data_IF_364391630873
#
_entry.id   IF_364391630873
#
_cell.length_a   1.000
_cell.length_b   1.000
_cell.length_c   1.000
_cell.angle_alpha   90.00
_cell.angle_beta   90.00
_cell.angle_gamma   90.00
#
_symmetry.space_group_name_H-M   'P 1'
#
loop_
_entity.id
_entity.type
_entity.pdbx_description
1 polymer ?
#
# COMPACT_ATOMS: atom_id res chain seq x y z
N UNK A 1 -17.69 33.91 -31.09
CA UNK A 1 -17.48 33.07 -30.16
C UNK A 1 -16.50 32.30 -30.53
N UNK A 2 -15.60 32.75 -28.94
CA UNK A 2 -13.92 31.89 -29.18
C UNK A 2 -14.19 30.46 -29.06
N UNK A 3 -13.84 29.73 -30.21
CA UNK A 3 -13.18 28.38 -29.73
C UNK A 3 -12.10 28.65 -28.36
N UNK A 4 -12.57 27.59 -27.42
CA UNK A 4 -11.40 27.61 -26.45
C UNK A 4 -10.17 27.13 -27.15
N UNK A 5 -9.35 27.83 -27.29
CA UNK A 5 -7.96 27.32 -27.35
C UNK A 5 -7.62 26.23 -26.50
N UNK A 6 -7.17 24.75 -27.07
CA UNK A 6 -6.67 23.32 -26.71
C UNK A 6 -5.57 24.35 -25.65
N UNK A 7 -5.76 23.41 -24.02
CA UNK A 7 -4.38 24.16 -23.30
C UNK A 7 -2.94 23.28 -23.82
N UNK A 8 -2.06 24.24 -23.87
CA UNK A 8 -0.53 23.75 -24.05
C UNK A 8 -0.02 23.54 -22.80
N UNK A 9 0.59 22.45 -22.96
CA UNK A 9 1.09 22.35 -22.01
C UNK A 9 3.04 21.70 -22.39
N UNK A 10 3.81 21.94 -21.88
CA UNK A 10 5.65 21.60 -22.15
C UNK A 10 5.57 19.92 -22.13
N UNK A 11 5.76 19.25 -23.31
CA UNK A 11 5.36 17.80 -23.41
C UNK A 11 6.74 17.25 -22.47
N UNK A 12 7.82 17.61 -21.86
CA UNK A 12 8.09 16.74 -20.72
C UNK A 12 7.65 17.11 -19.56
N UNK A 13 6.54 17.64 -18.99
CA UNK A 13 6.11 17.85 -17.97
C UNK A 13 4.79 16.63 -18.10
N UNK A 14 4.11 17.11 -19.04
CA UNK A 14 3.38 15.83 -19.57
C UNK A 14 3.73 14.78 -18.95
N UNK A 15 4.94 13.65 -20.28
CA UNK A 15 5.19 12.81 -19.47
C UNK A 15 5.74 12.38 -17.97
N UNK A 16 6.19 13.41 -17.70
CA UNK A 16 6.91 13.08 -16.05
C UNK A 16 5.43 12.70 -15.50
N UNK A 17 4.55 13.73 -15.59
CA UNK A 17 3.19 13.45 -15.01
C UNK A 17 2.42 12.09 -14.88
N UNK A 18 2.28 11.94 -16.51
CA UNK A 18 2.24 10.19 -16.86
C UNK A 18 2.68 9.09 -16.00
N UNK A 19 3.91 9.29 -16.53
CA UNK A 19 5.10 8.21 -15.13
C UNK A 19 4.47 8.38 -14.15
N UNK A 20 3.84 9.24 -13.76
CA UNK A 20 4.13 9.42 -11.84
C UNK A 20 2.54 8.95 -11.47
N UNK A 21 1.34 8.94 -12.86
CA UNK A 21 0.21 8.31 -11.98
C UNK A 21 0.09 7.28 -12.69
N UNK A 22 1.07 6.60 -13.80
CA UNK A 22 1.57 5.28 -14.19
C UNK A 22 1.90 4.33 -12.79
N UNK A 23 3.40 5.15 -11.89
CA UNK A 23 3.47 4.70 -10.85
C UNK A 23 2.95 4.58 -9.73
N UNK A 24 2.00 5.47 -9.43
CA UNK A 24 1.39 5.55 -8.70
C UNK A 24 0.04 4.24 -8.80
N UNK A 25 -0.86 4.16 -10.04
CA UNK A 25 -1.82 3.01 -10.37
C UNK A 25 -0.89 1.92 -10.00
N UNK A 26 0.35 1.60 -10.30
CA UNK A 26 0.96 0.45 -9.93
C UNK A 26 1.09 -0.01 -8.90
N UNK A 27 1.55 1.22 -7.98
CA UNK A 27 2.10 1.23 -6.28
C UNK A 27 0.49 0.81 -5.61
N UNK A 28 -0.32 1.33 -6.01
CA UNK A 28 -1.87 1.01 -5.53
C UNK A 28 -2.44 0.31 -5.33
N UNK A 29 -2.01 -0.98 -7.10
CA UNK A 29 -2.21 -2.20 -7.01
C UNK A 29 -1.61 -3.19 -6.31
N UNK A 30 -0.21 -2.72 -6.25
CA UNK A 30 0.47 -4.02 -5.09
C UNK A 30 0.10 -3.57 -3.90
N UNK A 31 0.18 -2.25 -3.32
CA UNK A 31 -0.31 -2.07 -1.85
C UNK A 31 -2.11 -2.47 -1.75
N UNK A 32 -2.58 -2.79 -2.58
CA UNK A 32 -3.65 -3.41 -2.33
C UNK A 32 -3.74 -5.21 -1.94
N UNK A 33 -2.45 -5.50 -2.45
CA UNK A 33 -2.46 -6.90 -2.51
C UNK A 33 -1.95 -7.32 -0.46
N UNK A 34 -0.98 -5.80 -0.25
CA UNK A 34 -0.57 -6.37 0.60
C UNK A 34 -1.17 -5.68 1.91
N UNK A 35 -2.04 -4.88 1.85
CA UNK A 35 -2.27 -4.12 3.15
C UNK A 35 -4.10 -4.43 3.17
N UNK A 36 -4.54 -3.89 4.35
CA UNK A 36 -6.15 -3.71 4.32
C UNK A 36 -6.14 -2.03 4.46
N UNK A 37 -6.45 -2.00 2.68
CA UNK A 37 -6.97 -0.49 2.89
C UNK A 37 -8.36 -0.01 3.01
N UNK A 38 -8.84 1.05 3.80
CA UNK A 38 -10.20 1.92 3.60
C UNK A 38 -10.37 1.92 2.07
N UNK A 39 -12.42 1.60 2.14
CA UNK A 39 -12.79 2.15 1.29
C UNK A 39 -12.73 3.30 0.69
N UNK A 40 -12.30 4.84 1.52
CA UNK A 40 -12.12 5.92 1.52
C UNK A 40 -10.70 5.90 0.12
N UNK A 41 -9.88 5.06 0.75
CA UNK A 41 -8.68 5.15 -0.18
C UNK A 41 -8.99 4.48 -1.65
N UNK A 42 -10.05 3.60 -1.92
CA UNK A 42 -10.83 2.98 -3.17
C UNK A 42 -11.14 4.28 -4.19
N UNK A 43 -11.99 4.82 -3.17
CA UNK A 43 -12.95 6.59 -3.46
C UNK A 43 -11.63 7.27 -3.78
N UNK A 44 -10.96 7.48 -3.32
CA UNK A 44 -9.74 8.53 -4.05
C UNK A 44 -8.71 8.15 -5.11
N UNK A 45 -8.72 6.61 -5.17
CA UNK A 45 -7.82 6.07 -6.51
C UNK A 45 -8.63 5.85 -7.83
N UNK A 46 -9.57 5.97 -7.70
CA UNK A 46 -10.87 5.62 -8.61
C UNK A 46 -11.96 6.92 -9.12
N UNK A 47 -11.97 7.64 -8.00
CA UNK A 47 -12.90 8.58 -8.02
C UNK A 47 -12.30 9.90 -8.35
N UNK A 48 -11.03 10.33 -6.87
CA UNK A 48 -10.48 11.40 -6.92
C UNK A 48 -8.87 11.88 -7.93
N UNK A 49 -8.40 10.26 -8.20
CA UNK A 49 -7.27 10.47 -8.67
C UNK A 49 -6.53 11.00 -7.99
N UNK A 50 -6.25 11.52 -6.52
CA UNK A 50 -5.93 11.81 -5.26
C UNK A 50 -4.46 11.12 -4.92
N UNK A 51 -3.32 11.36 -4.33
CA UNK A 51 -2.61 10.21 -3.52
C UNK A 51 -1.76 10.74 -3.13
N UNK A 52 -0.40 10.38 -1.74
CA UNK A 52 -0.01 11.20 -1.31
C UNK A 52 1.22 10.33 -1.10
N UNK A 53 2.74 10.89 -1.03
CA UNK A 53 4.44 10.30 -0.97
C UNK A 53 4.36 11.35 0.67
N UNK A 54 5.26 10.51 1.04
CA UNK A 54 6.02 10.63 2.28
C UNK A 54 7.73 10.67 1.51
N UNK A 55 7.93 11.69 2.31
CA UNK A 55 9.86 12.08 2.14
C UNK A 55 10.27 11.83 3.65
N UNK A 56 10.97 11.02 3.53
CA UNK A 56 11.70 10.88 4.71
C UNK A 56 13.49 11.55 4.95
N UNK A 57 12.98 12.67 5.77
CA UNK A 57 14.49 13.24 5.95
C UNK A 57 15.84 12.36 6.24
N UNK A 58 15.45 11.66 6.55
CA UNK A 58 17.05 10.68 6.38
C UNK A 58 17.40 9.83 5.23
N UNK A 59 16.39 10.16 4.33
CA UNK A 59 17.20 9.75 2.60
C UNK A 59 18.02 10.62 2.35
N UNK A 60 19.47 10.93 2.45
CA UNK A 60 20.74 11.73 1.52
C UNK A 60 20.33 12.14 0.79
N UNK A 61 20.05 13.19 0.43
CA UNK A 61 19.64 13.85 -0.83
C UNK A 61 20.51 15.12 -1.29
N UNK A 62 21.31 15.66 -2.45
CA UNK A 62 21.28 16.30 -3.00
C UNK A 62 20.39 17.33 -3.32
N UNK A 63 20.50 18.82 -3.45
CA UNK A 63 19.69 19.53 -3.90
C UNK A 63 19.77 19.84 -5.03
N UNK A 64 18.26 19.94 -5.88
CA UNK A 64 17.92 20.04 -7.48
C UNK A 64 18.03 18.65 -7.69
N UNK A 65 18.69 17.32 -7.10
CA UNK A 65 18.33 16.29 -7.72
C UNK A 65 16.78 15.56 -7.79
N UNK A 66 16.25 14.33 -8.18
CA UNK A 66 15.40 14.19 -8.47
C UNK A 66 14.93 13.74 -6.96
N UNK A 67 13.85 13.59 -6.20
CA UNK A 67 13.00 13.68 -5.66
C UNK A 67 12.58 12.25 -4.90
N UNK A 68 13.22 11.20 -4.19
CA UNK A 68 12.66 10.22 -3.56
C UNK A 68 11.86 10.00 -2.68
N UNK A 69 10.87 9.53 -2.71
CA UNK A 69 9.62 9.26 -1.78
C UNK A 69 9.01 8.02 -1.53
N UNK A 70 8.19 8.22 -0.75
CA UNK A 70 7.25 6.33 -0.55
C UNK A 70 5.88 6.94 -0.62
N UNK A 71 5.27 6.17 -1.32
CA UNK A 71 3.65 6.11 -1.40
C UNK A 71 3.03 5.72 -0.48
N UNK A 72 2.23 6.86 -0.18
CA UNK A 72 1.24 6.48 1.49
C UNK A 72 -0.49 6.02 1.05
N UNK A 73 -0.87 4.81 1.57
CA UNK A 73 -2.43 4.36 1.25
C UNK A 73 -2.78 4.78 2.50
N UNK A 74 -3.83 5.57 2.86
CA UNK A 74 -4.68 5.70 3.98
C UNK A 74 -3.81 6.07 5.24
N UNK A 75 -3.04 5.18 6.27
CA UNK A 75 -2.50 6.00 7.20
C UNK A 75 -0.88 5.59 7.00
N UNK A 76 -0.93 4.39 5.88
CA UNK A 76 0.50 3.64 5.76
C UNK A 76 1.74 4.06 5.11
N UNK A 77 2.75 4.43 5.44
CA UNK A 77 3.75 4.46 4.96
C UNK A 77 4.28 3.32 3.88
N UNK A 78 4.19 3.38 2.62
CA UNK A 78 4.44 1.81 1.84
C UNK A 78 6.10 2.16 1.78
N UNK A 79 6.92 1.94 2.69
CA UNK A 79 8.41 2.16 1.92
C UNK A 79 8.98 1.03 1.12
N UNK A 80 8.14 0.28 0.51
CA UNK A 80 8.54 -0.89 -0.61
C UNK A 80 7.92 -0.41 -1.52
N UNK A 81 7.13 0.53 -1.57
CA UNK A 81 6.75 1.33 -2.58
C UNK A 81 7.57 2.54 -3.21
N UNK A 82 8.72 2.73 -3.56
CA UNK A 82 9.62 4.31 -3.36
C UNK A 82 8.80 4.62 -5.08
N UNK A 83 8.89 5.89 -5.12
CA UNK A 83 9.29 7.11 -5.84
C UNK A 83 10.34 7.32 -6.18
N UNK A 84 10.48 8.00 -7.79
CA UNK A 84 11.25 9.13 -7.98
C UNK A 84 10.73 10.20 -8.62
N UNK A 85 10.90 11.42 -8.06
CA UNK A 85 9.76 12.14 -8.63
C UNK A 85 10.92 13.49 -9.46
N UNK A 86 11.15 13.36 -10.70
CA UNK A 86 12.02 14.58 -11.30
C UNK A 86 11.27 16.13 -11.01
N UNK A 87 12.22 16.73 -10.83
CA UNK A 87 12.20 18.33 -9.87
C UNK A 87 10.98 18.80 -10.66
N UNK A 88 10.66 18.86 -12.09
CA UNK A 88 10.12 19.50 -12.97
C UNK A 88 8.61 19.08 -12.78
N UNK A 89 8.09 17.98 -12.10
CA UNK A 89 6.95 17.67 -11.95
C UNK A 89 6.46 18.12 -10.94
N UNK A 90 7.23 18.75 -9.96
CA UNK A 90 6.85 19.24 -8.88
C UNK A 90 6.64 20.64 -8.86
N UNK A 91 6.61 21.60 -9.96
CA UNK A 91 6.49 22.63 -10.07
C UNK A 91 5.18 23.02 -10.19
N UNK A 92 5.09 24.30 -10.06
CA UNK A 92 3.66 24.59 -10.80
C UNK A 92 3.19 24.15 -12.42
N UNK A 93 2.22 23.56 -12.41
CA UNK A 93 1.58 23.24 -14.03
C UNK A 93 1.23 24.35 -14.52
N UNK A 94 2.16 25.04 -15.94
CA UNK A 94 1.35 26.22 -16.74
C UNK A 94 0.79 25.32 -17.82
N UNK A 95 -0.58 26.71 -18.17
CA UNK A 95 -0.87 26.01 -19.28
C UNK A 95 0.12 27.31 -20.41
N UNK A 96 0.79 26.74 -21.27
CA UNK A 96 1.53 28.31 -22.59
C UNK A 96 -0.14 29.15 -23.02
N UNK A 97 -0.54 28.76 -23.00
CA UNK A 97 -1.55 29.39 -23.91
C UNK A 97 -2.28 30.87 -22.83
N UNK A 98 -1.67 31.07 -21.36
CA UNK A 98 -2.16 31.85 -20.42
C UNK A 98 -3.41 31.24 -19.99
N UNK A 99 -3.98 30.62 -20.83
CA UNK A 99 -5.98 30.81 -20.40
C UNK A 99 -6.02 29.95 -18.89
N UNK A 100 -5.09 29.86 -18.12
CA UNK A 100 -5.42 29.18 -16.85
C UNK A 100 -5.47 30.40 -15.43
N UNK A 101 -5.64 30.00 -14.92
CA UNK A 101 -6.24 30.80 -13.76
C UNK A 101 -4.67 30.54 -12.77
N UNK A 102 -3.67 31.85 -12.72
CA UNK A 102 -2.63 31.68 -11.88
C UNK A 102 -2.69 32.02 -10.49
N UNK A 103 -4.30 31.98 -9.82
CA UNK A 103 -4.50 32.04 -8.84
C UNK A 103 -4.85 30.28 -8.14
N UNK A 104 -4.68 29.65 -8.97
CA UNK A 104 -5.18 27.95 -8.95
C UNK A 104 -4.04 27.24 -9.40
N UNK A 105 -2.91 27.72 -9.80
CA UNK A 105 -1.58 27.56 -10.12
C UNK A 105 -0.87 27.03 -8.58
N UNK A 106 -0.90 25.50 -8.26
CA UNK A 106 -0.45 24.77 -7.17
C UNK A 106 0.73 23.70 -7.42
N UNK A 107 1.93 24.32 -6.61
CA UNK A 107 3.15 22.78 -6.79
C UNK A 107 4.24 23.68 -5.77
N UNK A 108 5.88 23.00 -5.92
CA UNK A 108 6.24 23.74 -5.03
C UNK A 108 7.20 24.86 -5.60
N UNK A 109 7.43 26.00 -4.66
CA UNK A 109 8.41 26.53 -4.93
C UNK A 109 10.04 26.48 -5.22
N UNK A 110 10.97 27.55 -6.02
CA UNK A 110 12.86 26.81 -5.96
C UNK A 110 13.00 27.02 -3.98
N UNK A 111 11.99 27.90 -3.54
CA UNK A 111 12.36 28.03 -2.01
C UNK A 111 11.67 26.49 -1.26
N UNK A 112 10.31 26.14 -1.62
CA UNK A 112 10.09 25.04 -1.22
C UNK A 112 11.08 23.46 -1.48
N UNK A 113 11.73 23.31 -2.69
CA UNK A 113 12.72 22.67 -3.41
C UNK A 113 13.60 22.28 -2.81
N UNK A 114 14.47 23.90 -2.15
CA UNK A 114 16.11 23.85 -1.27
C UNK A 114 15.22 23.20 0.15
N UNK A 115 14.29 23.36 0.55
CA UNK A 115 14.13 23.11 1.74
C UNK A 115 13.37 21.36 2.04
N UNK A 116 12.80 21.19 1.19
CA UNK A 116 12.01 19.55 1.17
C UNK A 116 12.94 18.63 1.65
N UNK A 117 12.83 17.54 2.13
CA UNK A 117 13.69 16.75 3.18
C UNK A 117 14.61 16.96 3.85
N UNK A 118 14.39 18.13 4.72
CA UNK A 118 14.88 18.31 5.73
C UNK A 118 14.72 18.08 6.65
N UNK A 119 12.93 17.75 6.85
CA UNK A 119 12.19 17.28 7.46
C UNK A 119 11.38 16.26 7.17
N UNK A 120 10.74 15.45 7.68
CA UNK A 120 9.93 14.32 7.25
C UNK A 120 8.47 15.24 6.90
N UNK A 121 8.40 14.63 5.31
CA UNK A 121 6.93 15.98 5.03
C UNK A 121 6.31 14.55 4.08
N UNK A 122 5.08 14.92 3.53
CA UNK A 122 3.50 14.62 3.16
C UNK A 122 3.58 15.33 1.76
N UNK A 123 3.50 15.09 0.72
CA UNK A 123 2.98 15.61 -0.42
C UNK A 123 1.84 15.14 -0.78
N UNK A 124 0.72 16.44 -1.07
CA UNK A 124 -0.52 15.56 -1.81
C UNK A 124 -0.56 16.03 -3.09
N UNK A 125 -0.59 14.72 -4.14
CA UNK A 125 -1.03 15.53 -5.46
C UNK A 125 -2.62 15.48 -5.88
N UNK A 126 -2.92 16.33 -6.37
CA UNK A 126 -4.31 15.88 -6.90
C UNK A 126 -4.35 16.32 -8.31
N UNK A 127 -5.23 15.95 -8.89
CA UNK A 127 -5.48 16.30 -10.45
C UNK A 127 -5.35 17.74 -10.81
N UNK A 128 -4.93 18.27 -11.65
CA UNK A 128 -5.01 19.56 -12.37
C UNK A 128 -6.49 19.67 -12.35
N UNK A 129 -7.13 20.49 -12.63
CA UNK A 129 -8.55 20.86 -12.68
C UNK A 129 -8.70 21.39 -14.40
N UNK A 130 -8.57 20.90 -15.09
CA UNK A 130 -8.48 21.82 -16.71
C UNK A 130 -9.32 20.29 -17.56
N UNK A 131 -10.34 20.65 -18.24
CA UNK A 131 -11.22 19.80 -18.91
C UNK A 131 -11.15 19.84 -20.21
N UNK A 132 -10.14 20.76 -20.55
CA UNK A 132 -9.46 20.85 -22.21
C UNK A 132 -8.27 19.75 -22.44
N UNK A 133 -7.54 18.94 -21.03
CA UNK A 133 -6.85 18.08 -21.21
C UNK A 133 -7.65 16.47 -20.90
N UNK A 134 -7.38 15.76 -21.27
CA UNK A 134 -7.50 14.11 -20.89
C UNK A 134 -6.83 13.28 -20.43
N UNK A 135 -5.06 13.53 -20.68
CA UNK A 135 -3.92 13.44 -20.06
C UNK A 135 -4.33 13.75 -18.59
N UNK A 136 -3.16 13.00 -17.79
CA UNK A 136 -3.28 12.72 -16.28
C UNK A 136 -2.04 14.14 -16.02
N UNK A 137 -2.72 15.27 -15.60
CA UNK A 137 -1.60 16.03 -14.82
C UNK A 137 -1.68 16.65 -13.37
N UNK A 138 -1.20 16.72 -12.62
CA UNK A 138 -1.01 16.90 -10.97
C UNK A 138 -0.65 18.42 -10.57
N UNK A 139 -1.25 18.47 -9.74
CA UNK A 139 -0.93 20.03 -8.49
C UNK A 139 -0.29 19.17 -7.65
N UNK A 140 0.54 19.91 -6.50
CA UNK A 140 0.89 19.43 -5.42
C UNK A 140 -0.23 20.72 -4.37
N UNK A 141 -1.49 20.11 -4.13
CA UNK A 141 -2.32 20.97 -3.17
C UNK A 141 -1.84 21.16 -1.86
N UNK A 142 -1.25 20.49 -1.48
CA UNK A 142 -0.90 20.46 0.30
C UNK A 142 0.73 19.96 0.66
N UNK A 143 1.80 20.98 0.88
CA UNK A 143 3.09 20.14 1.47
C UNK A 143 2.88 20.57 3.48
N UNK A 144 2.35 19.19 4.17
CA UNK A 144 2.83 19.23 5.14
C UNK A 144 3.67 18.59 6.02
N UNK A 145 4.87 19.37 6.69
CA UNK A 145 5.43 18.53 8.00
C UNK A 145 4.91 17.36 8.30
N UNK A 146 5.69 16.56 8.20
CA UNK A 146 5.21 15.25 8.90
C UNK A 146 4.74 15.18 10.64
N UNK A 147 5.20 16.28 11.52
CA UNK A 147 4.27 16.87 12.47
C UNK A 147 3.22 16.47 13.14
N UNK A 148 2.87 17.14 11.85
CA UNK A 148 1.08 17.60 11.98
C UNK A 148 0.26 15.95 11.87
N UNK A 149 0.69 15.06 10.76
CA UNK A 149 0.72 13.91 10.52
C UNK A 149 1.59 12.73 11.72
N UNK A 150 2.40 13.13 12.41
CA UNK A 150 3.18 12.34 13.84
C UNK A 150 2.10 10.84 13.95
N UNK A 151 0.92 11.87 14.43
CA UNK A 151 -0.05 10.56 15.41
C UNK A 151 -0.95 9.95 14.47
N UNK A 152 -0.28 9.63 12.93
CA UNK A 152 -1.66 9.44 12.14
C UNK A 152 -1.07 8.48 11.07
N UNK A 153 0.26 8.41 10.85
CA UNK A 153 0.80 7.42 10.12
C UNK A 153 1.41 6.41 10.89
N UNK A 154 2.05 5.54 9.76
CA UNK A 154 2.48 4.31 10.05
C UNK A 154 3.39 3.50 9.53
N UNK A 155 4.24 3.22 9.62
CA UNK A 155 5.40 2.50 8.61
C UNK A 155 5.05 1.19 8.78
N UNK A 156 4.65 0.37 7.74
CA UNK A 156 4.41 -1.35 7.98
C UNK A 156 5.70 -2.26 7.75
N UNK A 157 6.78 -1.66 7.01
CA UNK A 157 7.94 -2.88 6.95
C UNK A 157 7.58 -3.20 5.32
N UNK A 158 8.86 -4.31 5.12
CA UNK A 158 8.94 -4.63 4.09
C UNK A 158 8.17 -6.06 4.61
N UNK A 159 7.57 -6.22 2.67
CA UNK A 159 6.40 -7.77 2.75
C UNK A 159 7.19 -8.97 2.65
N UNK A 160 7.35 -9.93 3.93
CA UNK A 160 7.63 -11.15 3.56
C UNK A 160 6.83 -11.72 3.43
N UNK A 161 7.50 -12.98 2.66
CA UNK A 161 6.90 -13.68 1.19
C UNK A 161 7.21 -15.53 1.85
N UNK A 162 7.96 -16.07 2.39
CA UNK A 162 8.16 -17.48 2.50
C UNK A 162 9.11 -17.62 3.70
N UNK A 163 8.82 -18.52 4.41
CA UNK A 163 9.54 -19.46 5.50
C UNK A 163 10.55 -20.71 4.52
N UNK A 164 11.48 -20.26 3.71
CA UNK A 164 12.12 -21.55 3.01
C UNK A 164 13.11 -21.92 4.05
N UNK A 165 12.90 -22.06 4.74
CA UNK A 165 14.08 -22.90 5.52
C UNK A 165 12.86 -24.24 6.73
N UNK A 166 11.34 -23.73 6.62
CA UNK A 166 10.75 -24.61 7.58
C UNK A 166 9.70 -25.39 5.97
N UNK A 167 9.66 -26.83 6.79
CA UNK A 167 8.86 -27.81 5.61
C UNK A 167 7.47 -28.14 6.87
N UNK A 168 7.71 -28.03 7.84
CA UNK A 168 6.56 -28.46 8.61
C UNK A 168 6.40 -27.83 9.84
N UNK A 169 5.47 -27.71 10.47
CA UNK A 169 5.13 -26.87 11.88
C UNK A 169 4.49 -28.25 12.33
N UNK A 170 4.43 -28.22 13.96
CA UNK A 170 3.81 -28.89 14.83
C UNK A 170 2.45 -28.46 15.35
N UNK A 171 1.83 -28.96 15.70
CA UNK A 171 0.56 -28.45 16.78
C UNK A 171 1.17 -28.82 17.82
N UNK A 172 1.81 -27.96 18.08
CA UNK A 172 2.22 -27.74 20.22
C UNK A 172 1.48 -27.12 21.22
N UNK A 173 0.72 -27.52 21.72
CA UNK A 173 0.71 -26.57 22.92
C UNK A 173 1.58 -25.54 23.81
N UNK A 174 1.60 -24.56 23.54
CA UNK A 174 2.53 -23.75 24.53
C UNK A 174 2.38 -23.85 26.09
N UNK A 175 3.67 -23.87 26.28
CA UNK A 175 3.58 -24.42 28.30
C UNK A 175 3.75 -22.61 28.50
N UNK A 176 2.88 -22.76 29.83
CA UNK A 176 2.02 -21.51 30.34
C UNK A 176 3.50 -20.32 30.40
N UNK A 177 4.44 -21.02 30.84
CA UNK A 177 5.89 -20.07 31.31
C UNK A 177 6.12 -18.95 30.00
N UNK A 178 5.93 -19.72 28.43
CA UNK A 178 6.09 -18.81 27.42
C UNK A 178 5.28 -17.23 27.03
N UNK A 179 3.68 -18.58 27.61
CA UNK A 179 2.62 -17.47 26.85
C UNK A 179 2.60 -16.61 28.44
N UNK A 180 3.52 -16.39 29.53
CA UNK A 180 3.58 -15.51 30.37
C UNK A 180 4.67 -14.41 30.63
N UNK A 181 5.44 -14.86 29.27
CA UNK A 181 6.46 -14.12 29.75
C UNK A 181 6.78 -13.00 28.07
N UNK A 182 7.61 -11.96 28.79
CA UNK A 182 7.05 -10.67 27.56
C UNK A 182 9.23 -10.66 27.05
N UNK A 183 8.92 -10.57 25.87
CA UNK A 183 10.11 -10.17 24.89
C UNK A 183 10.06 -8.91 24.79
N UNK A 184 11.42 -8.39 24.32
CA UNK A 184 12.20 -6.90 23.42
C UNK A 184 12.25 -7.18 22.25
N UNK A 185 11.15 -5.93 21.76
CA UNK A 185 11.40 -6.07 20.17
C UNK A 185 12.48 -5.33 19.94
N UNK A 186 13.69 -5.43 19.35
CA UNK A 186 14.85 -4.52 18.60
C UNK A 186 14.86 -4.57 17.33
N UNK A 187 15.71 -3.75 16.70
CA UNK A 187 16.19 -3.42 15.24
C UNK A 187 15.03 -2.58 14.45
N UNK A 188 14.18 -2.14 14.72
CA UNK A 188 12.70 -1.47 14.18
C UNK A 188 13.78 -0.48 12.99
N UNK A 189 14.71 0.34 13.68
CA UNK A 189 15.14 1.45 12.89
C UNK A 189 15.80 0.86 11.46
N UNK A 190 15.75 -0.27 11.26
CA UNK A 190 16.12 -0.98 10.27
C UNK A 190 15.15 -1.46 9.29
N UNK A 191 14.57 -2.01 9.66
CA UNK A 191 13.22 -2.30 8.71
C UNK A 191 11.97 -1.59 9.05
N UNK A 192 11.34 -1.03 9.71
CA UNK A 192 10.27 0.08 9.64
C UNK A 192 10.20 1.25 10.80
N UNK A 193 11.16 2.00 10.47
CA UNK A 193 11.47 2.84 11.32
C UNK A 193 10.46 4.38 11.98
N UNK A 194 9.37 4.23 11.40
CA UNK A 194 8.36 5.03 11.56
C UNK A 194 6.88 4.19 12.34
N UNK A 195 6.99 2.62 12.85
CA UNK A 195 6.40 2.29 12.98
C UNK A 195 5.25 3.00 14.04
N UNK A 196 4.33 3.11 14.34
CA UNK A 196 3.60 3.17 15.67
C UNK A 196 3.56 2.66 16.72
N UNK A 197 4.21 1.61 17.70
CA UNK A 197 4.56 0.98 19.02
C UNK A 197 3.34 1.05 19.76
N UNK A 198 2.60 2.45 19.89
CA UNK A 198 1.85 2.94 20.99
C UNK A 198 0.45 2.32 21.31
N UNK A 199 0.41 1.58 19.84
CA UNK A 199 -1.19 0.98 19.40
C UNK A 199 -0.15 -0.98 19.59
N UNK A 200 -1.02 -1.75 19.79
CA UNK A 200 -1.19 -2.58 19.86
C UNK A 200 -1.02 -3.26 18.43
N UNK A 201 0.19 -4.25 18.26
CA UNK A 201 0.05 -4.49 17.28
C UNK A 201 0.33 -6.02 16.84
N UNK A 202 -0.52 -6.72 15.98
CA UNK A 202 -0.25 -8.50 15.85
C UNK A 202 1.43 -8.53 15.22
N UNK A 203 1.67 -9.48 15.52
CA UNK A 203 2.80 -9.81 15.04
C UNK A 203 2.72 -11.29 14.47
N UNK A 204 4.11 -12.20 14.12
CA UNK A 204 4.64 -13.11 14.26
C UNK A 204 6.18 -13.15 14.44
N UNK A 205 6.64 -14.25 15.04
CA UNK A 205 7.68 -14.53 15.56
C UNK A 205 8.25 -15.99 15.16
N UNK A 206 9.62 -15.67 14.41
CA UNK A 206 10.07 -16.48 13.37
C UNK A 206 11.33 -16.94 14.00
N UNK A 207 11.71 -18.44 14.28
CA UNK A 207 12.87 -18.60 14.47
C UNK A 207 13.47 -19.11 13.51
N UNK A 208 14.73 -18.10 12.88
CA UNK A 208 15.82 -18.95 12.10
C UNK A 208 16.70 -19.42 12.55
N UNK A 209 17.12 -20.23 11.81
CA UNK A 209 18.28 -21.61 11.85
C UNK A 209 19.71 -21.18 11.13
N UNK A 210 19.40 -20.12 9.98
CA UNK A 210 20.59 -19.97 9.40
C UNK A 210 21.19 -18.54 9.36
N UNK A 211 20.81 -18.07 10.77
CA UNK A 211 21.05 -16.41 10.21
C UNK A 211 22.60 -15.64 10.64
N UNK A 212 22.86 -15.12 9.77
CA UNK A 212 24.50 -14.67 9.34
C UNK A 212 25.05 -14.02 11.01
N UNK A 213 24.35 -13.75 11.67
CA UNK A 213 24.81 -13.16 13.02
C UNK A 213 24.39 -13.32 14.43
N UNK A 214 23.53 -13.83 14.31
CA UNK A 214 22.90 -15.12 16.01
C UNK A 214 22.24 -16.18 15.67
N UNK A 215 23.01 -17.19 16.16
CA UNK A 215 22.37 -18.20 16.29
C UNK A 215 20.91 -18.82 16.68
N UNK A 216 20.57 -17.42 17.01
CA UNK A 216 19.32 -17.49 18.06
C UNK A 216 18.45 -16.85 17.62
N UNK A 217 18.35 -16.43 16.53
CA UNK A 217 17.69 -15.31 15.85
C UNK A 217 16.41 -15.35 16.27
N UNK A 218 15.41 -15.05 16.64
CA UNK A 218 14.10 -14.51 16.47
C UNK A 218 13.62 -13.45 15.48
N UNK A 219 13.01 -13.65 14.18
CA UNK A 219 12.44 -12.27 13.68
C UNK A 219 10.91 -12.35 13.78
N UNK A 220 10.89 -11.13 14.04
CA UNK A 220 9.65 -10.37 14.44
C UNK A 220 9.14 -10.05 13.38
N UNK A 221 7.92 -10.42 13.00
CA UNK A 221 7.22 -9.58 11.92
C UNK A 221 5.50 -9.20 11.94
N UNK A 222 5.47 -8.08 11.51
CA UNK A 222 3.88 -7.71 11.35
C UNK A 222 2.93 -7.98 11.16
N UNK A 223 2.18 -8.72 11.40
CA UNK A 223 0.25 -8.80 10.41
C UNK A 223 -0.65 -8.10 10.70
N UNK A 224 -1.52 -8.18 10.00
CA UNK A 224 -2.97 -7.87 9.93
C UNK A 224 -4.19 -8.65 9.60
N UNK A 225 -4.21 -9.43 11.16
CA UNK A 225 -5.16 -10.82 10.80
C UNK A 225 -6.41 -10.35 9.81
N UNK A 226 -6.60 -11.27 8.95
CA UNK A 226 -8.21 -11.02 8.21
C UNK A 226 -9.34 -11.89 8.76
N UNK A 227 -10.13 -11.49 8.68
CA UNK A 227 -11.58 -12.89 9.38
C UNK A 227 -11.65 -13.61 7.90
N UNK A 228 -11.67 -14.86 8.62
CA UNK A 228 -12.01 -15.92 6.87
C UNK A 228 -13.45 -16.06 6.47
N UNK A 229 -14.46 -15.33 7.22
CA UNK A 229 -15.50 -15.60 6.64
C UNK A 229 -15.35 -13.75 5.53
N UNK A 230 -14.85 -12.94 6.05
CA UNK A 230 -14.68 -11.47 5.07
C UNK A 230 -13.82 -11.46 4.00
N UNK A 231 -12.88 -12.62 4.16
CA UNK A 231 -12.18 -13.25 3.30
C UNK A 231 -13.04 -13.67 2.03
N UNK A 232 -13.76 -14.85 2.25
CA UNK A 232 -14.45 -15.71 1.72
C UNK A 232 -15.99 -14.51 0.87
N UNK A 233 -16.20 -13.81 1.97
CA UNK A 233 -17.43 -13.11 0.96
C UNK A 233 -16.68 -12.31 -0.07
N UNK A 234 -15.51 -11.61 0.62
CA UNK A 234 -14.99 -11.02 -0.64
C UNK A 234 -14.86 -11.44 -1.84
N UNK A 235 -13.96 -12.92 -1.81
CA UNK A 235 -13.89 -13.58 -2.68
C UNK A 235 -14.82 -13.81 -3.76
N UNK A 236 -16.23 -14.20 -3.04
CA UNK A 236 -17.38 -14.48 -3.64
C UNK A 236 -18.00 -13.21 -4.66
N UNK A 237 -17.70 -12.31 -3.88
CA UNK A 237 -18.22 -10.82 -4.71
C UNK A 237 -17.46 -10.58 -5.67
N UNK A 238 -16.11 -10.49 -5.85
CA UNK A 238 -15.38 -10.53 -6.62
C UNK A 238 -14.89 -11.43 -7.96
N UNK A 239 -15.65 -13.11 -7.51
CA UNK A 239 -15.97 -13.48 -8.72
C UNK A 239 -16.78 -13.24 -9.56
N UNK A 240 -18.38 -12.84 -9.06
CA UNK A 240 -19.22 -12.73 -9.09
C UNK A 240 -19.26 -11.04 -10.19
N UNK A 241 -18.43 -10.64 -9.58
CA UNK A 241 -18.14 -9.16 -10.34
C UNK A 241 -17.45 -9.45 -11.85
N UNK A 242 -16.66 -10.32 -11.52
CA UNK A 242 -15.55 -10.71 -12.41
C UNK A 242 -16.68 -10.99 -14.05
N UNK A 243 -17.56 -12.35 -13.64
CA UNK A 243 -18.29 -12.54 -14.38
C UNK A 243 -19.51 -11.59 -15.11
N UNK A 244 -20.14 -10.55 -14.00
CA UNK A 244 -20.80 -9.37 -14.45
C UNK A 244 -20.35 -8.21 -15.17
N UNK A 245 -18.96 -8.25 -15.00
CA UNK A 245 -17.49 -7.15 -15.88
C UNK A 245 -17.81 -8.08 -17.45
N UNK A 246 -17.45 -9.08 -17.75
CA UNK A 246 -17.65 -9.98 -19.01
C UNK A 246 -18.92 -9.36 -20.07
N UNK A 247 -20.03 -9.51 -19.16
CA UNK A 247 -20.95 -9.13 -19.25
C UNK A 247 -21.35 -7.51 -20.06
N UNK A 248 -20.83 -6.81 -19.42
CA UNK A 248 -20.88 -5.26 -19.29
C UNK A 248 -19.96 -5.23 -20.30
N UNK A 249 -18.80 -5.54 -20.67
CA UNK A 249 -18.05 -5.00 -21.55
C UNK A 249 -18.48 -5.76 -22.91
N UNK A 250 -19.23 -6.71 -23.12
CA UNK A 250 -19.97 -7.37 -24.54
C UNK A 250 -20.68 -6.61 -24.99
N UNK A 251 -21.83 -5.85 -24.19
CA UNK A 251 -22.69 -4.89 -24.12
C UNK A 251 -22.32 -3.58 -24.45
N UNK A 252 -20.81 -3.14 -23.56
CA UNK A 252 -20.30 -1.65 -24.49
C UNK A 252 -19.86 -2.12 -25.67
N UNK A 253 -19.57 -2.86 -26.20
CA UNK A 253 -18.76 -3.58 -27.48
C UNK A 253 -20.17 -2.96 -28.13
N UNK A 254 -21.02 -3.65 -28.13
CA UNK A 254 -22.39 -4.56 -29.14
C UNK A 254 -22.76 -3.07 -29.14
N UNK A 255 -22.93 -1.74 -28.01
CA UNK A 255 -23.84 -0.51 -28.28
C UNK A 255 -22.78 0.32 -28.96
N UNK A 256 -21.75 0.23 -28.93
CA UNK A 256 -20.91 1.11 -29.89
C UNK A 256 -20.83 0.76 -31.15
N UNK A 257 -21.04 -0.77 -31.91
CA UNK A 257 -20.79 -1.19 -32.93
C UNK A 257 -22.08 -0.69 -33.45
N UNK A 258 -23.43 -0.50 -32.87
CA UNK A 258 -24.72 -0.14 -33.06
C UNK A 258 -24.52 1.51 -33.55
N UNK A 259 -24.18 2.17 -32.77
CA UNK A 259 -23.58 3.53 -32.82
C UNK A 259 -23.04 3.89 -33.98
N UNK A 260 -22.07 3.38 -34.18
CA UNK A 260 -21.07 3.25 -35.47
C UNK A 260 -21.67 2.88 -36.79
N UNK A 261 -22.37 2.10 -36.67
CA UNK A 261 -23.68 1.56 -38.24
C UNK A 261 -24.85 2.49 -38.66
N UNK A 262 -25.08 2.87 -37.20
CA UNK A 262 -26.23 4.14 -37.32
C UNK A 262 -25.45 5.40 -37.12
N UNK A 263 -24.58 6.04 -37.34
CA UNK A 263 -24.08 7.37 -36.82
C UNK A 263 -23.07 7.53 -37.31
N UNK A 264 -22.09 6.70 -37.90
CA UNK A 264 -20.93 6.50 -38.42
C UNK A 264 -19.56 7.35 -37.27
N UNK A 265 -20.36 7.12 -35.87
CA UNK A 265 -19.34 7.96 -34.69
C UNK A 265 -19.97 7.39 -33.48
N UNK A 266 -19.00 6.97 -32.17
CA UNK A 266 -19.49 7.41 -30.94
C UNK A 266 -19.91 8.31 -30.14
N UNK A 267 -21.19 8.24 -29.78
CA UNK A 267 -20.96 9.64 -29.20
C UNK A 267 -21.18 9.37 -27.49
N UNK A 268 -19.50 9.77 -26.84
CA UNK A 268 -19.61 9.25 -25.58
C UNK A 268 -20.64 10.27 -24.72
N UNK A 269 -21.50 11.09 -25.03
CA UNK A 269 -21.97 11.77 -24.28
C UNK A 269 -23.67 10.78 -23.98
N UNK A 270 -23.62 9.81 -24.70
CA UNK A 270 -25.02 9.29 -24.78
C UNK A 270 -25.31 8.60 -23.25
N UNK A 271 -26.51 8.58 -22.88
CA UNK A 271 -26.57 8.46 -21.14
C UNK A 271 -26.44 7.05 -21.48
N UNK A 272 -27.34 6.47 -21.78
CA UNK A 272 -26.44 4.43 -22.20
C UNK A 272 -25.21 3.67 -22.14
N UNK A 273 -24.73 4.74 -22.72
CA UNK A 273 -22.77 4.15 -22.75
C UNK A 273 -22.11 4.85 -21.62
N UNK A 274 -22.67 5.45 -20.94
CA UNK A 274 -22.42 6.36 -19.51
C UNK A 274 -22.31 5.54 -18.77
N UNK A 275 -23.55 4.48 -18.61
CA UNK A 275 -24.38 4.27 -17.73
C UNK A 275 -23.69 3.08 -17.31
N UNK A 276 -23.32 2.22 -18.70
CA UNK A 276 -22.48 0.92 -18.98
C UNK A 276 -20.95 1.39 -18.47
N UNK A 277 -20.10 2.43 -18.61
CA UNK A 277 -19.02 3.05 -18.47
C UNK A 277 -19.01 3.16 -16.73
N UNK A 278 -19.70 3.16 -16.36
CA UNK A 278 -20.04 3.55 -14.99
C UNK A 278 -20.12 2.23 -13.89
N UNK A 279 -21.28 1.87 -14.33
CA UNK A 279 -21.08 0.18 -13.92
C UNK A 279 -19.57 -0.87 -14.34
N UNK A 280 -19.03 -0.38 -15.41
CA UNK A 280 -17.68 -1.23 -15.73
C UNK A 280 -16.79 -0.51 -14.64
N UNK A 281 -16.76 0.60 -13.88
CA UNK A 281 -16.49 1.35 -13.12
C UNK A 281 -16.27 0.41 -12.05
N UNK A 282 -17.41 0.61 -11.34
CA UNK A 282 -18.03 -0.26 -10.18
C UNK A 282 -17.68 -1.50 -10.00
N UNK A 283 -18.10 -2.43 -11.19
CA UNK A 283 -17.36 -3.61 -10.79
C UNK A 283 -15.75 -3.97 -10.61
N UNK A 284 -15.12 -2.78 -11.70
CA UNK A 284 -14.07 -2.87 -11.18
C UNK A 284 -13.01 -2.48 -10.00
N UNK A 285 -13.79 -1.54 -9.65
CA UNK A 285 -13.46 -1.49 -8.31
C UNK A 285 -14.08 -2.38 -7.30
N UNK A 286 -15.13 -3.46 -7.06
CA UNK A 286 -15.48 -4.41 -6.77
C UNK A 286 -14.11 -6.06 -6.77
N UNK A 287 -13.59 -5.84 -8.33
CA UNK A 287 -12.61 -6.65 -8.57
C UNK A 287 -11.36 -6.80 -7.76
N UNK A 288 -10.83 -5.41 -7.63
CA UNK A 288 -9.58 -5.09 -7.14
C UNK A 288 -9.59 -5.01 -5.71
N UNK A 289 -10.78 -5.28 -5.10
CA UNK A 289 -11.13 -5.24 -3.59
C UNK A 289 -11.13 -6.96 -2.81
N UNK A 290 -10.78 -7.53 -4.26
CA UNK A 290 -10.34 -9.26 -4.11
C UNK A 290 -9.06 -9.01 -3.81
N UNK A 291 -8.25 -8.07 -4.34
CA UNK A 291 -6.73 -8.25 -4.27
C UNK A 291 -6.32 -8.12 -2.76
N UNK A 292 -7.00 -7.36 -2.02
CA UNK A 292 -7.13 -6.82 -0.84
C UNK A 292 -6.57 -8.74 0.34
N UNK A 293 -6.84 -9.90 -0.50
CA UNK A 293 -7.16 -10.90 0.39
C UNK A 293 -5.98 -12.03 0.64
N UNK A 294 -4.34 -11.31 0.36
CA UNK A 294 -3.45 -11.80 1.01
C UNK A 294 -2.95 -11.11 2.37
N UNK A 295 -3.02 -12.09 3.58
CA UNK A 295 -2.75 -11.82 4.95
C UNK A 295 -1.05 -12.17 4.53
N UNK A 296 -0.29 -11.53 4.59
CA UNK A 296 1.23 -10.88 4.29
C UNK A 296 1.59 -10.88 6.17
N UNK A 297 2.97 -10.98 6.07
CA UNK A 297 3.61 -10.72 6.94
C UNK A 297 4.78 -9.67 6.56
N UNK A 298 5.14 -8.70 7.45
CA UNK A 298 6.10 -7.34 7.43
C UNK A 298 7.21 -7.88 8.00
N UNK A 299 8.43 -7.10 7.70
CA UNK A 299 9.41 -6.88 8.48
C UNK A 299 9.89 -5.94 9.54
N UNK A 300 9.79 -6.14 10.59
CA UNK A 300 9.23 -5.07 11.95
C UNK A 300 10.62 -5.26 12.83
N UNK A 301 11.20 -6.58 12.99
CA UNK A 301 12.33 -6.18 13.75
C UNK A 301 13.08 -8.00 14.33
N UNK A 302 13.74 -7.62 15.46
CA UNK A 302 13.62 -9.29 15.90
C UNK A 302 13.80 -9.11 17.68
N UNK A 303 13.74 -10.19 18.25
CA UNK A 303 13.75 -10.34 19.53
C UNK A 303 15.04 -9.83 19.89
N UNK A 304 14.98 -9.31 21.14
CA UNK A 304 16.27 -9.01 21.72
C UNK A 304 17.34 -10.26 21.92
N UNK A 305 18.44 -10.23 21.97
CA UNK A 305 19.36 -11.26 21.84
C UNK A 305 19.97 -11.84 23.11
N UNK A 306 19.42 -10.87 24.10
CA UNK A 306 19.21 -11.28 25.66
C UNK A 306 18.33 -12.11 26.03
N UNK A 307 17.05 -12.23 25.28
CA UNK A 307 15.70 -12.94 25.60
C UNK A 307 15.80 -13.79 24.87
N UNK A 308 15.87 -14.28 23.73
CA UNK A 308 15.79 -15.03 22.47
C UNK A 308 16.21 -17.05 22.74
N UNK A 309 17.58 -16.95 23.20
CA UNK A 309 18.04 -18.07 23.39
C UNK A 309 17.62 -19.15 23.49
N UNK A 310 16.37 -19.07 25.25
CA UNK A 310 15.38 -20.21 25.90
C UNK A 310 14.53 -20.48 24.94
N UNK A 311 14.09 -18.88 24.04
CA UNK A 311 12.65 -19.40 23.39
C UNK A 311 12.99 -19.81 21.75
N UNK A 312 13.93 -19.73 21.16
CA UNK A 312 14.79 -19.95 20.36
C UNK A 312 15.20 -21.49 20.14
N UNK A 313 15.41 -21.88 21.20
CA UNK A 313 15.73 -23.52 21.51
C UNK A 313 14.28 -24.25 21.46
N UNK A 314 13.57 -23.83 22.25
CA UNK A 314 12.04 -24.14 22.38
C UNK A 314 11.30 -24.22 21.14
N UNK A 315 11.08 -23.29 20.59
CA UNK A 315 10.40 -23.24 19.08
C UNK A 315 11.13 -24.21 18.51
N UNK A 316 13.01 -24.32 17.91
CA UNK A 316 13.40 -25.12 17.31
C UNK A 316 13.19 -26.90 17.63
N UNK A 317 13.31 -27.16 18.84
CA UNK A 317 13.72 -28.31 19.90
C UNK A 317 11.70 -28.69 19.31
N UNK A 318 10.75 -28.69 19.43
CA UNK A 318 9.98 -28.55 19.28
C UNK A 318 8.69 -28.88 17.79
N UNK A 319 9.57 -28.33 16.99
CA UNK A 319 9.14 -27.82 15.43
C UNK A 319 7.75 -27.09 15.50
N UNK A 320 7.92 -25.64 16.19
CA UNK A 320 7.32 -24.67 16.55
C UNK A 320 7.81 -23.58 16.46
N UNK A 321 8.49 -23.69 15.26
CA UNK A 321 9.41 -22.39 14.89
C UNK A 321 8.51 -20.98 14.13
N UNK A 322 6.98 -21.09 14.10
CA UNK A 322 6.06 -19.80 14.17
C UNK A 322 5.54 -19.69 15.20
N UNK A 323 5.46 -18.83 16.08
CA UNK A 323 4.38 -18.26 17.19
C UNK A 323 4.12 -16.67 16.67
N UNK A 324 2.38 -16.64 17.42
CA UNK A 324 1.75 -15.13 17.31
C UNK A 324 2.04 -14.88 18.26
N UNK A 325 1.94 -13.34 18.23
CA UNK A 325 1.95 -12.42 19.66
C UNK A 325 1.72 -10.89 19.17
N UNK A 326 1.17 -10.74 20.34
CA UNK A 326 1.25 -8.93 20.08
C UNK A 326 2.34 -7.74 20.50
N UNK A 327 2.41 -7.06 19.94
CA UNK A 327 3.68 -6.01 20.20
C UNK A 327 3.03 -4.98 20.89
N UNK A 328 3.47 -4.10 22.19
CA UNK A 328 2.73 -2.84 21.85
C UNK A 328 3.99 -2.34 23.31
N UNK A 329 4.38 -0.78 22.68
CA UNK A 329 5.28 -0.18 23.18
C UNK A 329 6.93 -0.77 23.18
N UNK A 330 6.83 -1.85 22.64
CA UNK A 330 8.51 -2.67 22.17
C UNK A 330 8.12 -3.80 22.80
N UNK A 331 7.17 -4.18 23.45
CA UNK A 331 7.06 -4.96 24.38
C UNK A 331 6.42 -6.72 23.37
N UNK A 332 6.63 -7.84 23.48
CA UNK A 332 5.89 -8.76 22.78
C UNK A 332 5.50 -9.88 23.94
N UNK A 333 4.48 -9.89 23.53
CA UNK A 333 3.93 -11.06 24.59
C UNK A 333 3.25 -12.17 23.37
N UNK A 334 3.89 -13.44 23.51
CA UNK A 334 3.25 -14.98 22.90
C UNK A 334 1.69 -15.15 23.20
N UNK A 335 0.56 -15.29 22.45
CA UNK A 335 -0.85 -15.41 22.58
C UNK A 335 -0.90 -16.83 22.11
N UNK A 336 -0.06 -17.26 21.25
CA UNK A 336 0.01 -19.04 20.79
C UNK A 336 0.48 -19.62 19.94
N UNK A 337 0.73 -20.87 19.05
CA UNK A 337 1.36 -21.76 18.78
C UNK A 337 -0.14 -21.59 17.04
N UNK A 338 0.49 -22.33 16.05
CA UNK A 338 -0.16 -22.50 15.01
C UNK A 338 -1.32 -23.04 14.85
N UNK A 339 -1.77 -23.52 16.02
CA UNK A 339 -2.91 -24.25 16.86
C UNK A 339 -3.86 -23.33 17.42
N UNK A 340 -3.19 -22.33 17.69
CA UNK A 340 -4.25 -20.93 17.92
C UNK A 340 -4.88 -20.37 16.63
N UNK A 341 -4.02 -20.33 15.81
CA UNK A 341 -4.37 -19.46 14.61
C UNK A 341 -5.69 -20.61 13.69
N UNK A 342 -5.55 -22.08 13.91
CA UNK A 342 -6.27 -23.05 13.12
C UNK A 342 -7.47 -22.89 14.19
N UNK A 343 -7.72 -22.98 14.89
CA UNK A 343 -9.48 -22.66 15.82
C UNK A 343 -9.81 -21.04 16.01
N UNK A 344 -9.08 -20.33 15.00
CA UNK A 344 -8.90 -18.76 15.30
C UNK A 344 -10.24 -19.04 13.99
N UNK A 345 -10.77 -17.40 14.21
CA UNK A 345 -11.55 -16.66 12.90
C UNK A 345 -10.69 -16.66 11.84
N UNK A 346 -9.75 -16.30 11.81
CA UNK A 346 -8.84 -15.86 10.94
C UNK A 346 -8.26 -16.69 9.89
N UNK A 347 -8.14 -16.56 8.45
CA UNK A 347 -7.83 -16.48 7.57
C UNK A 347 -6.35 -17.39 7.67
N UNK A 348 -5.35 -18.30 7.29
CA UNK A 348 -4.55 -18.18 7.17
C UNK A 348 -3.84 -17.47 5.96
N UNK A 349 -2.53 -17.09 6.61
CA UNK A 349 -1.64 -16.46 5.96
C UNK A 349 -0.88 -16.98 4.90
N UNK A 350 -1.02 -16.37 3.45
CA UNK A 350 -0.57 -17.27 2.31
C UNK A 350 0.94 -17.34 2.39
N UNK A 351 1.52 -17.08 3.16
CA UNK A 351 3.01 -17.14 3.25
C UNK A 351 3.19 -18.66 3.67
N UNK A 352 1.71 -19.31 5.07
CA UNK A 352 1.81 -20.17 5.56
C UNK A 352 1.45 -21.21 4.61
N UNK A 353 0.49 -21.18 3.79
CA UNK A 353 -0.09 -21.76 2.82
C UNK A 353 0.45 -23.39 2.19
N UNK A 354 1.66 -23.48 2.26
CA UNK A 354 2.69 -24.58 1.56
C UNK A 354 3.47 -25.51 2.98
N UNK A 355 3.13 -24.96 4.00
CA UNK A 355 3.52 -25.49 4.93
C UNK A 355 2.83 -26.89 5.77
N UNK A 356 3.49 -27.44 6.06
CA UNK A 356 2.62 -28.78 6.48
C UNK A 356 2.33 -29.02 7.66
N UNK A 357 1.44 -29.13 8.32
CA UNK A 357 1.03 -29.13 9.71
C UNK A 357 0.43 -30.18 10.41
N UNK A 358 1.44 -30.70 10.88
CA UNK A 358 1.14 -32.21 11.87
C UNK A 358 0.89 -32.11 13.01
#
# INVERSE_FOLDING_TARGET
>A
MFSPADAQYIDGVVELHAQLNAAYRAAYKIASRYIPLPVTEINRYYDTGTFRVFVDSKDDREIYTPLKAYFIFGRYICRFLPVTIELAALYPVRDLTGCDDSNKRKGLSSEDLATIGLFDEVLLFSPKEDSRVSYPLYNISEKNQSSVWETKLDDIGLPFFNFSDIQSLSLFPLPDYILSSQYSLVGIQHYAPLTKLNKEIDCVLYAEISNPHDPCAIKVLRWFPQKRNEVQEKKLNAFLAKERLKRVQRSIIKYTDIMLEASGRIDYCDTGLRNYRQKESELKKTIDSEDYVGDYFFELGYVSRQENSSLHSFMVENNSRILFGKCKDGRIVITGGINSLIDSEYNLPFCLSNLTIE
#
